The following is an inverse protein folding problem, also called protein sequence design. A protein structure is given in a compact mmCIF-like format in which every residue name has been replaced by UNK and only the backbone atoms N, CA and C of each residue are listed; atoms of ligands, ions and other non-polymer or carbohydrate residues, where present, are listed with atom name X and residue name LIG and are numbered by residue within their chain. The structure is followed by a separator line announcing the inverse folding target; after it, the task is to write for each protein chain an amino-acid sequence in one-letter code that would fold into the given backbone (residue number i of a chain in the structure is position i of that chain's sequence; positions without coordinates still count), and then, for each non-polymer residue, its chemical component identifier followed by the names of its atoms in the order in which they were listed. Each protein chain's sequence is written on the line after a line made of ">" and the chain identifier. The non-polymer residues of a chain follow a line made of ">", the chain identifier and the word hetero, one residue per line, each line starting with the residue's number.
data_IF_972303579909
#
_entry.id   IF_972303579909
#
_cell.length_a   1.000
_cell.length_b   1.000
_cell.length_c   1.000
_cell.angle_alpha   90.00
_cell.angle_beta   90.00
_cell.angle_gamma   90.00
#
_symmetry.space_group_name_H-M   'P 1'
#
loop_
_entity.id
_entity.type
_entity.pdbx_description
1 polymer ?
#
# COMPACT_ATOMS: atom_id res chain seq x y z
N UNK A 1 -2.13 2.93 22.61
CA UNK A 1 -1.25 2.74 21.62
C UNK A 1 -1.77 4.12 20.46
N UNK A 2 -0.16 4.77 20.64
CA UNK A 2 -0.46 6.31 19.93
C UNK A 2 -0.07 6.14 18.32
N UNK A 3 -1.12 6.73 17.24
CA UNK A 3 -1.10 6.05 15.70
C UNK A 3 -0.91 7.50 15.57
N UNK A 4 0.33 7.66 14.75
CA UNK A 4 0.33 8.86 13.91
C UNK A 4 0.77 8.72 12.61
N UNK A 5 -0.30 9.77 11.97
CA UNK A 5 -0.59 9.42 10.02
C UNK A 5 0.97 10.69 9.44
N UNK A 6 1.40 10.22 8.92
CA UNK A 6 2.66 10.57 8.08
C UNK A 6 1.78 11.15 6.80
N UNK A 7 1.60 12.38 6.54
CA UNK A 7 0.92 13.20 5.24
C UNK A 7 2.01 14.21 4.63
N UNK A 8 2.00 14.40 3.39
CA UNK A 8 2.94 15.77 2.77
C UNK A 8 3.30 15.04 1.43
N UNK A 9 3.63 16.17 1.30
CA UNK A 9 3.93 16.22 -0.22
C UNK A 9 5.42 14.97 -0.78
N UNK A 10 4.81 14.37 -1.78
CA UNK A 10 6.18 13.16 -1.88
C UNK A 10 7.29 14.16 -1.88
N UNK A 11 8.34 13.44 -0.86
CA UNK A 11 9.61 14.49 -1.11
C UNK A 11 10.30 13.77 0.07
N UNK A 12 11.60 14.19 0.10
CA UNK A 12 12.64 13.57 1.08
C UNK A 12 12.78 13.69 2.41
N UNK A 13 11.81 14.40 2.78
CA UNK A 13 11.14 14.70 4.14
C UNK A 13 10.50 13.56 4.91
N UNK A 14 9.71 13.09 3.81
CA UNK A 14 8.55 12.13 4.54
C UNK A 14 9.35 10.85 4.77
N UNK A 15 10.23 10.19 3.51
CA UNK A 15 10.88 9.15 3.81
C UNK A 15 11.80 9.11 4.94
N UNK A 16 12.74 10.53 5.00
CA UNK A 16 13.50 10.41 5.98
C UNK A 16 13.01 10.42 7.44
N UNK A 17 11.83 10.87 7.51
CA UNK A 17 11.04 10.79 8.95
C UNK A 17 10.35 9.47 9.29
N UNK A 18 9.82 8.71 8.06
CA UNK A 18 9.24 7.70 8.75
C UNK A 18 10.86 6.72 8.73
N UNK A 19 11.89 6.60 8.37
CA UNK A 19 13.29 6.08 8.54
C UNK A 19 13.66 6.61 9.94
N UNK A 20 13.57 7.73 10.25
CA UNK A 20 13.88 7.71 11.64
C UNK A 20 12.90 7.03 12.81
N UNK A 21 11.89 6.80 12.32
CA UNK A 21 11.21 6.36 13.30
C UNK A 21 11.12 4.64 13.56
N UNK A 22 11.40 4.34 12.31
CA UNK A 22 11.96 2.94 11.83
C UNK A 22 13.39 2.46 12.82
N UNK A 23 14.11 3.05 12.31
CA UNK A 23 15.34 2.82 13.48
C UNK A 23 15.38 2.89 14.60
N UNK A 24 14.52 3.88 15.45
CA UNK A 24 14.36 4.05 16.80
C UNK A 24 13.20 2.84 17.05
N UNK A 25 13.51 1.76 16.34
CA UNK A 25 12.23 1.24 16.68
C UNK A 25 10.75 0.83 16.81
N UNK A 26 10.17 1.65 16.55
CA UNK A 26 8.90 2.13 16.13
C UNK A 26 8.21 1.29 14.82
N UNK A 27 7.38 0.94 14.91
CA UNK A 27 6.49 0.02 13.72
C UNK A 27 6.02 1.02 12.66
N UNK A 28 6.62 0.95 11.39
CA UNK A 28 6.26 2.10 10.42
C UNK A 28 5.20 1.23 9.32
N UNK A 29 3.84 1.52 8.78
CA UNK A 29 3.65 0.99 7.59
C UNK A 29 3.54 1.91 7.08
N UNK A 30 4.13 1.33 6.06
CA UNK A 30 4.48 2.15 4.28
C UNK A 30 3.21 1.61 3.33
N UNK A 31 2.42 2.51 2.74
CA UNK A 31 1.32 2.20 2.28
C UNK A 31 2.12 2.05 0.49
N UNK A 32 2.79 2.52 0.20
CA UNK A 32 3.58 2.03 -1.12
C UNK A 32 4.21 0.44 -1.02
N UNK A 33 4.95 -0.07 -0.11
CA UNK A 33 5.19 -1.53 0.04
C UNK A 33 4.01 -1.93 0.19
N UNK A 34 3.14 -1.87 0.88
CA UNK A 34 1.91 -2.74 0.85
C UNK A 34 1.15 -2.97 -0.72
N UNK A 35 1.24 -1.90 -1.05
CA UNK A 35 0.81 -1.88 -3.01
C UNK A 35 1.48 -3.12 -3.63
N UNK A 36 3.11 -2.54 -3.36
CA UNK A 36 3.86 -3.40 -3.88
C UNK A 36 3.64 -5.10 -3.78
N UNK A 37 3.43 -5.38 -2.34
CA UNK A 37 3.29 -6.72 -1.70
C UNK A 37 1.41 -7.20 -2.81
N UNK A 38 0.72 -6.45 -2.09
CA UNK A 38 -0.62 -6.50 -3.19
C UNK A 38 -0.46 -7.01 -4.48
N UNK A 39 0.43 -6.65 -5.22
CA UNK A 39 0.41 -6.57 -6.99
C UNK A 39 1.47 -7.52 -6.93
N UNK A 40 1.95 -7.74 -5.99
CA UNK A 40 2.82 -9.46 -6.24
C UNK A 40 2.21 -11.22 -6.15
N UNK A 41 0.84 -10.86 -5.66
CA UNK A 41 0.06 -11.48 -4.47
C UNK A 41 -1.41 -11.36 -4.31
N UNK A 42 -1.78 -10.59 -3.33
CA UNK A 42 -3.35 -10.97 -3.38
C UNK A 42 -4.20 -10.04 -4.53
N UNK A 43 -4.07 -8.93 -5.17
CA UNK A 43 -4.39 -8.36 -5.66
C UNK A 43 -4.34 -8.76 -7.49
N UNK A 44 -3.27 -9.94 -7.78
CA UNK A 44 -2.71 -9.90 -8.76
C UNK A 44 -4.44 -10.75 -9.85
N UNK A 45 -5.21 -11.74 -8.84
CA UNK A 45 -6.08 -12.25 -9.57
C UNK A 45 -7.41 -11.60 -9.75
N UNK A 46 -7.97 -10.68 -9.11
CA UNK A 46 -8.82 -9.46 -9.31
C UNK A 46 -8.44 -8.46 -10.49
N UNK A 47 -7.28 -8.36 -10.12
CA UNK A 47 -6.77 -7.24 -11.07
C UNK A 47 -6.60 -7.57 -12.52
N UNK A 48 -6.10 -8.79 -12.44
CA UNK A 48 -6.12 -9.74 -14.14
C UNK A 48 -7.68 -9.67 -14.89
N UNK A 49 -8.44 -10.07 -13.98
CA UNK A 49 -10.18 -10.43 -13.96
C UNK A 49 -10.56 -8.62 -14.72
N UNK A 50 -10.07 -7.86 -14.05
CA UNK A 50 -10.66 -6.24 -14.39
C UNK A 50 -10.49 -6.02 -15.17
N UNK A 51 -8.66 -6.20 -15.30
CA UNK A 51 -8.01 -5.69 -16.18
C UNK A 51 -7.10 -6.57 -17.31
N UNK A 52 -7.71 -7.34 -17.80
CA UNK A 52 -6.91 -8.67 -18.77
C UNK A 52 -5.82 -8.11 -19.59
N UNK A 53 -4.67 -8.86 -19.41
CA UNK A 53 -3.33 -8.72 -19.93
C UNK A 53 -2.21 -7.99 -19.12
N UNK A 54 -2.75 -7.41 -17.91
CA UNK A 54 -2.00 -6.54 -16.91
C UNK A 54 -1.00 -7.47 -15.79
N UNK A 55 -1.29 -8.74 -16.24
CA UNK A 55 -0.47 -9.07 -15.26
C UNK A 55 0.78 -10.12 -15.80
N UNK A 56 1.86 -10.71 -15.50
CA UNK A 56 2.75 -11.22 -16.09
C UNK A 56 3.62 -12.07 -15.01
N UNK A 57 3.97 -13.58 -15.71
CA UNK A 57 4.62 -14.58 -14.35
C UNK A 57 3.82 -14.18 -12.55
N UNK A 58 2.55 -14.17 -13.59
CA UNK A 58 1.64 -14.05 -11.52
C UNK A 58 1.73 -12.74 -10.48
N UNK A 59 2.30 -11.67 -11.61
CA UNK A 59 2.71 -10.58 -10.64
C UNK A 59 1.62 -9.72 -11.74
N UNK A 60 1.72 -8.37 -11.00
CA UNK A 60 0.70 -6.84 -12.01
C UNK A 60 2.02 -6.37 -12.70
N UNK A 61 2.25 -6.31 -14.27
CA UNK A 61 3.05 -5.24 -14.39
C UNK A 61 2.49 -3.87 -14.41
N UNK A 62 3.13 -3.13 -13.51
CA UNK A 62 2.69 -1.98 -13.67
C UNK A 62 2.90 -0.94 -14.57
N UNK A 63 3.72 -1.42 -15.43
CA UNK A 63 3.29 -0.15 -16.80
C UNK A 63 2.13 -0.55 -17.91
N UNK A 64 1.58 -1.87 -18.08
CA UNK A 64 0.56 -2.62 -18.44
C UNK A 64 -0.80 -2.02 -18.42
N UNK A 65 -0.59 -2.10 -16.52
CA UNK A 65 -1.51 -1.58 -15.64
C UNK A 65 -2.27 -0.09 -15.95
N UNK A 66 -0.94 0.87 -16.13
CA UNK A 66 -0.65 1.88 -15.89
C UNK A 66 -1.70 2.47 -17.36
N UNK A 67 -1.01 1.84 -18.08
CA UNK A 67 -1.47 1.99 -19.88
C UNK A 67 -3.43 1.78 -19.57
N UNK A 68 -3.30 1.10 -19.05
CA UNK A 68 -4.81 1.09 -18.90
C UNK A 68 -6.14 1.75 -18.25
N UNK A 69 -4.88 2.58 -17.26
CA UNK A 69 -5.89 3.55 -16.37
C UNK A 69 -5.77 5.14 -16.51
N UNK A 70 -4.77 5.29 -17.06
CA UNK A 70 -3.86 6.27 -16.84
C UNK A 70 -4.81 7.77 -17.38
N UNK A 71 -5.75 7.68 -18.49
CA UNK A 71 -6.30 8.26 -19.43
C UNK A 71 -7.80 7.84 -19.13
N UNK A 72 -7.99 7.22 -18.41
CA UNK A 72 -9.30 6.91 -17.68
C UNK A 72 -9.94 6.59 -16.97
N UNK A 73 -10.58 7.78 -16.39
CA UNK A 73 -11.40 7.71 -14.85
C UNK A 73 -12.14 6.78 -14.37
N UNK A 74 -12.84 5.85 -15.19
CA UNK A 74 -13.49 4.75 -14.85
C UNK A 74 -12.97 3.79 -14.72
N UNK A 75 -11.72 3.36 -15.04
CA UNK A 75 -11.04 2.39 -14.93
C UNK A 75 -10.30 2.46 -13.61
N UNK A 76 -9.69 4.30 -13.40
CA UNK A 76 -8.70 4.12 -12.35
C UNK A 76 -9.84 3.85 -11.10
N UNK A 77 -10.96 4.15 -11.31
CA UNK A 77 -12.04 4.63 -10.15
C UNK A 77 -11.78 2.81 -9.95
N UNK A 78 -12.17 2.13 -10.87
CA UNK A 78 -12.50 0.43 -10.66
C UNK A 78 -11.36 -0.20 -9.75
N UNK A 79 -10.11 0.35 -10.50
CA UNK A 79 -8.98 -0.44 -9.77
C UNK A 79 -8.68 0.06 -8.39
N UNK A 80 -9.11 1.65 -7.95
CA UNK A 80 -8.82 2.11 -6.47
C UNK A 80 -10.13 0.95 -6.03
N UNK A 81 -11.38 0.49 -6.31
CA UNK A 81 -12.30 0.10 -5.83
C UNK A 81 -11.72 -1.93 -5.43
N UNK A 82 -10.46 -2.62 -5.94
CA UNK A 82 -10.12 -3.20 -5.26
C UNK A 82 -9.35 -3.22 -5.08
N UNK A 83 -8.38 -2.20 -4.76
CA UNK A 83 -6.90 -2.02 -4.06
C UNK A 83 -7.63 -1.56 -2.78
N UNK A 84 -8.53 -1.14 -2.66
CA UNK A 84 -8.28 0.09 -0.90
C UNK A 84 -9.09 -0.44 -0.29
N UNK A 85 -10.02 -1.59 -0.54
CA UNK A 85 -10.59 -2.65 0.88
C UNK A 85 -9.00 -3.15 1.43
N UNK A 86 -8.39 -3.74 0.58
CA UNK A 86 -6.82 -4.71 0.91
C UNK A 86 -5.94 -3.85 1.38
N UNK A 87 -5.98 -2.68 1.11
CA UNK A 87 -4.73 -1.85 1.75
C UNK A 87 -5.54 -1.78 3.18
N UNK A 88 -7.06 -1.40 3.13
CA UNK A 88 -7.49 -1.11 4.60
C UNK A 88 -7.49 -2.36 5.25
N UNK A 89 -7.72 -3.01 4.84
CA UNK A 89 -7.39 -4.65 5.84
C UNK A 89 -5.79 -4.95 6.10
N UNK A 90 -4.86 -4.85 5.26
CA UNK A 90 -3.58 -4.53 5.13
C UNK A 90 -2.83 -3.93 6.59
N UNK A 91 -3.89 -2.56 6.48
CA UNK A 91 -3.30 -1.82 7.45
C UNK A 91 -3.78 -2.17 9.19
N UNK A 92 -4.71 -2.80 9.30
CA UNK A 92 -5.55 -2.93 9.90
C UNK A 92 -4.86 -4.22 10.81
N UNK A 93 -4.42 -5.11 9.92
CA UNK A 93 -3.18 -6.13 10.43
C UNK A 93 -2.25 -5.35 11.27
N UNK A 94 -1.59 -4.61 10.64
CA UNK A 94 -0.42 -4.04 10.78
C UNK A 94 -0.44 -3.35 12.65
N UNK A 95 -1.90 -2.63 12.90
CA UNK A 95 -1.96 -2.22 14.04
C UNK A 95 -2.34 -2.74 14.67
N UNK A 96 -2.82 -4.01 14.67
CA UNK A 96 -3.16 -4.87 15.38
C UNK A 96 -1.91 -5.39 16.19
N UNK A 97 -0.77 -5.90 14.92
CA UNK A 97 0.22 -6.37 15.26
C UNK A 97 1.17 -5.75 16.19
N UNK A 98 1.25 -4.29 15.99
CA UNK A 98 1.67 -3.55 16.43
C UNK A 98 1.42 -3.61 18.19
N UNK A 99 0.24 -3.32 18.12
CA UNK A 99 -0.87 -3.45 19.31
C UNK A 99 -0.25 -4.51 20.29
N UNK A 100 -0.75 -5.29 19.91
CA UNK A 100 -0.20 -6.83 20.76
C UNK A 100 1.33 -7.14 20.70
N UNK A 101 2.14 -6.28 20.25
CA UNK A 101 3.49 -6.50 20.71
C UNK A 101 3.89 -5.07 21.79
N UNK A 102 3.15 -4.47 22.28
CA UNK A 102 2.94 -3.87 23.20
C UNK A 102 3.80 -2.06 22.65
N UNK A 103 3.74 -1.91 21.23
CA UNK A 103 4.26 -0.40 20.86
C UNK A 103 3.83 0.19 21.22
N UNK A 104 4.24 1.26 22.28
CA UNK A 104 3.67 2.55 22.71
C UNK A 104 3.27 3.51 21.20
N UNK A 105 3.64 3.42 19.97
CA UNK A 105 3.62 4.49 19.43
C UNK A 105 3.38 3.51 17.77
N UNK A 106 2.72 3.69 16.47
CA UNK A 106 2.72 3.49 15.55
C UNK A 106 2.55 4.26 14.55
N UNK A 107 3.84 4.20 13.03
CA UNK A 107 3.65 5.39 12.19
C UNK A 107 2.69 4.77 11.08
N UNK A 108 2.12 5.57 10.45
CA UNK A 108 1.25 5.07 8.94
C UNK A 108 1.36 6.22 8.26
N UNK A 109 2.11 5.84 7.47
CA UNK A 109 2.58 6.70 6.09
C UNK A 109 1.58 6.28 5.23
#
# INVERSE_FOLDING_TARGET
>A
MIVLGLTGSIGMGKSTTASLFAEAGVPVYDADAAVHRLYEGEAVAAIEAAFPGTTVDGKVDRNRLSARVVHDSAAMKKLEEIVHPMLGASRQRFLQDAKQSGAPVAVVD
#
